data_IF_524094237166
#
_entry.id   IF_524094237166
#
_cell.length_a   1.000
_cell.length_b   1.000
_cell.length_c   1.000
_cell.angle_alpha   90.00
_cell.angle_beta   90.00
_cell.angle_gamma   90.00
#
_symmetry.space_group_name_H-M   'P 1'
#
loop_
_entity.id
_entity.type
_entity.pdbx_description
1 polymer ?
#
# COMPACT_ATOMS: atom_id res chain seq x y z
N UNK A 1 10.09 -13.02 -0.60
CA UNK A 1 9.04 -13.63 -0.46
C UNK A 1 8.14 -13.77 -1.72
N UNK A 2 7.71 -14.53 -2.42
CA UNK A 2 6.72 -15.33 -3.25
C UNK A 2 4.86 -14.81 -3.23
N UNK A 3 5.00 -13.89 -3.63
CA UNK A 3 4.03 -12.64 -3.59
C UNK A 3 2.46 -13.54 -4.44
N UNK A 4 3.02 -14.28 -5.85
CA UNK A 4 2.16 -15.11 -6.26
C UNK A 4 1.56 -16.26 -5.94
N UNK A 5 2.31 -17.21 -5.26
CA UNK A 5 2.16 -17.97 -4.04
C UNK A 5 1.31 -17.86 -2.84
N UNK A 6 1.80 -16.77 -2.68
CA UNK A 6 0.55 -15.70 -1.08
C UNK A 6 -0.97 -16.02 -1.95
N UNK A 7 -1.01 -14.86 -2.92
CA UNK A 7 -2.01 -14.75 -3.53
C UNK A 7 -2.97 -15.93 -4.12
N UNK A 8 -1.96 -16.89 -4.39
CA UNK A 8 -2.90 -18.24 -4.73
C UNK A 8 -3.12 -19.23 -3.82
N UNK A 9 -2.57 -19.07 -2.67
CA UNK A 9 -3.17 -19.41 -1.11
C UNK A 9 -4.63 -18.46 -0.87
N UNK A 10 -4.41 -17.53 -0.52
CA UNK A 10 -5.48 -16.77 -0.44
C UNK A 10 -6.88 -17.09 -1.21
N UNK A 11 -6.97 -17.16 -2.62
CA UNK A 11 -7.44 -17.65 -4.05
C UNK A 11 -8.31 -18.67 -3.06
N UNK A 12 -7.42 -19.76 -2.83
CA UNK A 12 -8.27 -21.04 -2.30
C UNK A 12 -8.62 -21.02 -1.42
N UNK A 13 -8.77 -20.12 -0.47
CA UNK A 13 -9.61 -20.01 0.86
C UNK A 13 -10.77 -18.87 0.99
N UNK A 14 -11.20 -18.67 -0.49
CA UNK A 14 -12.20 -17.64 -0.72
C UNK A 14 -13.51 -18.80 -1.04
N UNK A 15 -14.32 -18.68 -0.91
CA UNK A 15 -15.80 -19.19 -1.31
C UNK A 15 -15.75 -18.31 -2.90
N UNK A 16 -16.41 -19.26 -3.75
CA UNK A 16 -16.95 -18.45 -4.98
C UNK A 16 -17.76 -17.03 -4.61
N UNK A 17 -17.12 -15.96 -5.62
CA UNK A 17 -18.04 -14.66 -5.25
C UNK A 17 -16.88 -13.93 -4.16
N UNK A 18 -16.53 -14.60 -3.52
CA UNK A 18 -15.76 -13.93 -2.38
C UNK A 18 -14.70 -12.79 -2.18
N UNK A 19 -14.61 -12.17 -1.34
CA UNK A 19 -13.54 -10.36 -1.71
C UNK A 19 -12.56 -10.89 -0.97
N UNK A 20 -11.23 -10.57 -1.66
CA UNK A 20 -9.66 -10.07 -0.76
C UNK A 20 -9.48 -8.38 -0.62
N UNK A 21 -9.37 -8.17 0.28
CA UNK A 21 -9.01 -6.80 0.30
C UNK A 21 -7.41 -6.47 0.45
N UNK A 22 -6.50 -6.18 -0.42
CA UNK A 22 -5.73 -5.34 -0.16
C UNK A 22 -4.75 -3.70 0.42
N UNK A 23 -4.14 -3.90 1.20
CA UNK A 23 -3.32 -2.34 1.44
C UNK A 23 -1.93 -3.02 1.40
N UNK A 24 -1.02 -2.61 0.41
CA UNK A 24 0.24 -2.89 0.63
C UNK A 24 1.16 -1.74 -0.09
N UNK A 25 2.28 -1.30 0.34
CA UNK A 25 2.67 -0.23 0.20
C UNK A 25 2.91 0.10 -1.36
N UNK A 26 2.82 1.20 -1.90
CA UNK A 26 2.91 2.04 -3.08
C UNK A 26 4.10 2.77 -3.60
N UNK A 27 4.35 2.72 -4.49
CA UNK A 27 5.54 4.00 -5.24
C UNK A 27 7.01 2.75 -5.12
N UNK A 28 7.90 2.10 -5.82
CA UNK A 28 8.97 1.29 -5.47
C UNK A 28 10.03 2.22 -4.93
N UNK A 29 9.73 3.82 -5.69
CA UNK A 29 11.07 5.10 -5.15
C UNK A 29 10.90 5.33 -3.87
N UNK A 30 9.89 5.04 -2.98
CA UNK A 30 10.09 5.28 -1.58
C UNK A 30 10.33 4.20 -1.04
N UNK A 31 10.64 3.26 -1.00
CA UNK A 31 11.51 1.85 -0.74
C UNK A 31 12.67 2.33 -0.23
N UNK A 32 12.87 2.33 1.16
CA UNK A 32 14.09 2.45 2.21
C UNK A 32 14.33 2.13 3.10
N UNK A 33 14.95 2.69 4.42
CA UNK A 33 15.64 1.95 5.66
C UNK A 33 14.39 1.89 6.51
N UNK A 34 13.26 2.48 6.32
CA UNK A 34 12.24 2.56 6.97
C UNK A 34 11.44 1.33 6.80
N UNK A 35 11.32 1.06 5.33
CA UNK A 35 10.59 0.15 4.69
C UNK A 35 11.56 -1.64 5.07
N UNK A 36 12.86 -1.78 5.01
CA UNK A 36 13.38 -2.74 5.56
C UNK A 36 13.09 -2.85 7.09
N UNK A 37 13.11 -1.45 7.88
CA UNK A 37 13.00 -2.05 9.76
C UNK A 37 11.49 -2.35 9.82
N UNK A 38 10.77 -2.15 8.96
CA UNK A 38 9.27 -2.74 9.46
C UNK A 38 8.59 -4.12 8.57
N UNK A 39 9.86 -4.91 8.19
CA UNK A 39 9.71 -6.02 6.91
C UNK A 39 9.24 -6.25 5.80
N UNK A 40 8.92 -4.98 5.08
CA UNK A 40 8.32 -5.10 4.10
C UNK A 40 9.10 -5.39 3.23
N UNK A 41 9.59 -6.07 2.36
CA UNK A 41 10.30 -6.59 1.34
C UNK A 41 10.31 -6.15 -0.11
N UNK A 42 8.76 -5.44 -0.60
CA UNK A 42 8.71 -4.62 -2.03
C UNK A 42 7.42 -4.23 -1.62
N UNK A 43 7.61 -2.88 -2.44
CA UNK A 43 6.41 -1.80 -2.78
C UNK A 43 6.14 -2.33 -4.55
N UNK A 44 4.81 -2.32 -4.57
CA UNK A 44 3.69 -1.71 -5.59
C UNK A 44 3.71 -0.84 -6.87
N UNK A 45 3.40 -0.99 -8.21
CA UNK A 45 3.22 0.05 -8.86
C UNK A 45 1.35 -0.38 -9.21
N UNK A 46 0.70 0.13 -9.38
CA UNK A 46 -0.79 -0.08 -9.29
C UNK A 46 -1.26 -1.07 -10.75
N UNK A 47 -0.20 -1.19 -11.88
CA UNK A 47 -0.41 -1.58 -12.82
C UNK A 47 -0.20 -3.29 -12.33
N UNK A 48 1.18 -3.25 -12.04
CA UNK A 48 1.88 -4.84 -11.94
C UNK A 48 0.98 -5.18 -10.59
N UNK A 49 0.37 -4.37 -9.59
CA UNK A 49 -0.83 -5.20 -8.66
C UNK A 49 -2.24 -5.78 -9.46
N UNK A 50 -2.21 -5.00 -10.36
CA UNK A 50 -3.26 -5.07 -11.16
C UNK A 50 -3.26 -6.15 -11.92
N UNK A 51 -2.08 -6.18 -12.42
CA UNK A 51 -1.70 -8.25 -13.10
C UNK A 51 -1.15 -9.33 -12.42
N UNK A 52 -0.67 -8.77 -11.12
CA UNK A 52 -0.19 -10.31 -10.15
C UNK A 52 -1.74 -10.41 -9.77
N UNK A 53 -2.53 -9.90 -9.24
CA UNK A 53 -3.94 -10.37 -8.66
C UNK A 53 -4.86 -11.23 -9.54
N UNK A 54 -4.90 -10.43 -11.48
CA UNK A 54 -5.54 -11.67 -12.64
C UNK A 54 -4.56 -12.70 -12.81
N UNK A 55 -3.84 -12.34 -12.31
CA UNK A 55 -2.34 -13.93 -12.79
C UNK A 55 -2.63 -15.04 -11.88
N UNK A 56 -3.41 -14.59 -10.84
CA UNK A 56 -3.94 -15.33 -9.18
C UNK A 56 -4.76 -15.77 -9.07
N UNK A 57 -6.02 -15.66 -10.02
CA UNK A 57 -7.40 -16.12 -10.18
C UNK A 57 -8.40 -15.02 -9.51
N UNK A 58 -8.15 -13.41 -9.58
CA UNK A 58 -8.93 -12.52 -8.99
C UNK A 58 -9.43 -11.99 -10.15
N UNK A 59 -10.96 -11.49 -10.66
CA UNK A 59 -11.66 -10.51 -11.25
C UNK A 59 -10.84 -9.29 -10.28
N UNK A 60 -10.46 -8.05 -10.60
CA UNK A 60 -9.89 -6.83 -9.92
C UNK A 60 -11.28 -5.79 -10.15
N UNK A 61 -11.82 -5.57 -8.84
CA UNK A 61 -12.74 -4.84 -8.65
C UNK A 61 -12.42 -3.50 -8.62
N UNK A 62 -11.40 -2.93 -7.85
CA UNK A 62 -11.21 -1.37 -7.46
C UNK A 62 -9.78 -1.72 -7.40
N UNK A 63 -8.97 -0.63 -7.33
CA UNK A 63 -7.89 -0.26 -7.45
C UNK A 63 -7.04 1.49 -7.16
N UNK A 64 -6.78 1.41 -5.84
CA UNK A 64 -6.83 3.07 -5.61
C UNK A 64 -5.56 2.97 -4.60
N UNK A 65 -5.06 4.75 -4.99
CA UNK A 65 -3.86 5.15 -3.96
C UNK A 65 -4.53 5.42 -2.61
N UNK A 66 -3.79 5.28 -1.92
CA UNK A 66 -4.05 5.70 -0.19
C UNK A 66 -3.03 6.40 -0.05
N UNK A 67 -3.35 7.65 1.22
CA UNK A 67 -1.94 7.98 2.13
C UNK A 67 -1.18 8.94 1.40
N UNK A 68 -1.60 9.82 0.44
CA UNK A 68 -0.40 11.15 -0.05
C UNK A 68 0.27 11.72 0.74
N UNK A 69 -0.53 12.29 1.81
CA UNK A 69 0.42 13.16 2.98
C UNK A 69 1.18 12.83 3.42
N UNK A 70 1.49 11.39 3.64
CA UNK A 70 2.68 10.04 4.22
C UNK A 70 3.82 10.42 3.29
N UNK A 71 3.61 10.51 2.21
CA UNK A 71 4.77 10.09 0.85
C UNK A 71 5.99 11.35 1.34
N UNK A 72 5.60 12.57 1.17
CA UNK A 72 7.17 13.04 1.55
C UNK A 72 7.52 12.76 3.24
N UNK A 73 7.13 12.76 3.69
CA UNK A 73 7.26 12.53 5.22
C UNK A 73 8.07 11.14 5.09
N UNK A 74 6.97 10.26 4.76
CA UNK A 74 8.30 8.71 4.48
C UNK A 74 9.56 8.72 3.48
N UNK A 75 9.32 9.47 2.79
CA UNK A 75 10.42 9.70 1.54
C UNK A 75 11.80 10.28 2.37
N UNK A 76 11.84 11.35 3.07
CA UNK A 76 12.55 12.08 3.69
C UNK A 76 13.53 11.52 4.95
N UNK A 77 12.32 11.02 5.86
CA UNK A 77 12.95 9.90 7.19
C UNK A 77 13.54 8.55 6.46
N UNK A 78 13.09 8.15 5.60
CA UNK A 78 13.46 6.41 5.09
C UNK A 78 14.77 6.68 4.24
N UNK A 79 15.04 7.74 3.22
CA UNK A 79 15.97 7.91 2.23
C UNK A 79 16.75 8.48 2.39
N UNK A 80 16.70 9.90 3.16
CA UNK A 80 17.20 10.85 3.53
C UNK A 80 17.96 10.61 5.27
N UNK A 81 16.89 10.69 5.66
CA UNK A 81 17.64 10.59 7.65
C UNK A 81 17.92 9.44 7.30
N UNK A 82 17.65 8.56 6.56
CA UNK A 82 17.78 6.77 6.71
C UNK A 82 17.25 6.17 8.03
N UNK A 83 15.74 6.45 8.49
CA UNK A 83 15.53 6.31 10.08
C UNK A 83 14.94 4.72 9.67
N UNK A 84 15.18 4.02 10.71
CA UNK A 84 14.82 3.24 11.28
C UNK A 84 13.58 2.75 11.96
N UNK A 85 13.17 3.66 13.23
CA UNK A 85 11.91 3.64 13.78
C UNK A 85 11.38 5.23 13.40
N UNK A 86 10.00 5.04 12.94
CA UNK A 86 8.94 6.40 13.26
C UNK A 86 8.93 7.26 14.86
N UNK A 87 9.76 8.16 14.48
CA UNK A 87 9.52 9.07 16.49
C UNK A 87 8.35 9.57 16.37
N UNK A 88 8.33 9.15 17.57
CA UNK A 88 6.76 9.74 18.58
C UNK A 88 6.21 10.99 18.36
N UNK A 89 7.17 11.54 18.26
CA UNK A 89 6.82 13.22 17.99
C UNK A 89 6.19 13.17 16.54
N UNK A 90 6.79 12.95 15.29
CA UNK A 90 6.32 13.02 14.12
C UNK A 90 4.84 12.06 13.99
N UNK A 91 4.74 10.93 14.29
CA UNK A 91 3.31 10.41 14.74
C UNK A 91 2.49 11.15 15.04
N UNK A 92 2.50 11.97 16.30
CA UNK A 92 1.93 12.72 17.00
C UNK A 92 1.17 13.55 16.31
N UNK A 93 2.39 14.34 15.62
CA UNK A 93 2.39 15.22 14.27
C UNK A 93 1.28 14.72 13.36
N UNK A 94 1.31 14.14 12.50
CA UNK A 94 0.79 13.61 11.77
C UNK A 94 -0.71 13.21 12.11
N UNK A 95 -0.86 12.66 13.34
CA UNK A 95 -1.97 12.37 13.77
C UNK A 95 -3.23 13.70 13.76
N UNK A 96 -2.29 14.57 14.47
CA UNK A 96 -2.91 15.93 14.66
C UNK A 96 -3.59 16.54 13.54
N UNK A 97 -2.66 15.91 12.10
CA UNK A 97 -3.10 16.68 10.67
C UNK A 97 -4.16 15.76 10.13
N UNK A 98 -4.13 14.32 10.35
CA UNK A 98 -5.17 13.56 9.70
C UNK A 98 -6.56 14.63 9.31
N UNK A 99 -7.59 15.36 10.44
CA UNK A 99 -8.55 15.50 9.91
C UNK A 99 -8.33 16.63 8.78
N UNK A 100 -7.26 17.39 8.47
CA UNK A 100 -6.73 18.27 7.23
C UNK A 100 -6.79 17.31 6.08
N UNK A 101 -6.08 16.16 6.17
CA UNK A 101 -6.00 15.29 5.16
C UNK A 101 -7.13 14.73 4.61
N UNK A 102 -8.27 14.53 5.76
CA UNK A 102 -9.26 13.81 5.06
C UNK A 102 -9.71 14.73 4.05
N UNK A 103 -9.45 15.66 3.97
CA UNK A 103 -9.95 16.33 2.31
C UNK A 103 -9.80 16.07 1.15
N UNK A 104 -8.12 15.46 1.31
CA UNK A 104 -7.85 14.60 -0.05
C UNK A 104 -8.76 13.79 -0.42
N UNK A 105 -9.76 12.98 0.24
CA UNK A 105 -10.67 12.79 -0.28
C UNK A 105 -12.15 13.17 -1.42
N UNK A 106 -11.31 14.18 -1.83
CA UNK A 106 -12.07 15.26 -2.88
C UNK A 106 -11.42 15.16 -3.75
N UNK A 107 -9.81 14.80 -3.88
CA UNK A 107 -8.95 14.99 -5.00
C UNK A 107 -8.62 13.62 -5.50
N UNK A 108 -9.14 13.99 -7.08
CA UNK A 108 -8.49 12.88 -7.87
C UNK A 108 -7.06 11.96 -8.30
N UNK A 109 -6.45 11.75 -6.85
CA UNK A 109 -5.34 11.01 -6.54
C UNK A 109 -4.88 10.19 -7.55
N UNK A 110 -3.60 10.16 -8.23
CA UNK A 110 -2.88 9.61 -8.88
C UNK A 110 -2.04 8.96 -9.02
N UNK A 111 -1.60 9.08 -7.31
CA UNK A 111 -0.46 8.86 -6.43
C UNK A 111 -1.00 9.00 -4.97
N UNK A 112 0.02 7.70 -4.07
CA UNK A 112 0.04 7.68 -2.62
C UNK A 112 0.73 6.85 -2.29
N UNK A 113 0.99 6.92 -0.83
CA UNK A 113 2.13 5.99 -0.14
C UNK A 113 1.57 4.60 0.08
N UNK A 114 0.52 3.99 -0.39
CA UNK A 114 0.12 2.74 -0.60
C UNK A 114 -1.03 2.22 -1.57
N UNK A 115 -1.65 1.46 -1.40
CA UNK A 115 -2.23 1.10 -2.43
C UNK A 115 -3.67 -0.10 -1.57
N UNK A 116 -4.85 0.47 -1.93
CA UNK A 116 -5.79 -0.07 -1.56
C UNK A 116 -6.21 -1.50 -2.88
N UNK A 117 -6.17 -2.50 -3.02
CA UNK A 117 -6.76 -3.25 -3.92
C UNK A 117 -8.06 -4.33 -3.54
N UNK A 118 -9.40 -4.50 -3.96
CA UNK A 118 -10.16 -5.21 -4.19
C UNK A 118 -10.26 -6.33 -4.98
N UNK A 119 -10.11 -7.45 -5.01
CA UNK A 119 -10.06 -8.81 -5.73
C UNK A 119 -11.46 -9.52 -5.32
N UNK A 120 -12.15 -10.03 -6.29
CA UNK A 120 -12.83 -11.18 -6.56
C UNK A 120 -12.40 -12.65 -6.32
N UNK A 121 -12.55 -13.60 -5.65
CA UNK A 121 -12.87 -14.92 -6.31
C UNK A 121 -13.88 -15.27 -7.02
N UNK A 122 -13.66 -15.00 -8.71
CA UNK A 122 -14.40 -15.37 -10.02
C UNK A 122 -14.12 -16.95 -9.94
#
# INVERSE_FOLDING_TARGET
DDDVSSLKAMRRMLAPGGRLILLVPALPALYGTMDKALGHHRRYKRAALTSLLQATGFRVAHVEYFNLAGVPGWWFAGRVLRRQVIPAGSLKLYDALVPLFRLERLLPWRVGQSLIAIGEAA
#
